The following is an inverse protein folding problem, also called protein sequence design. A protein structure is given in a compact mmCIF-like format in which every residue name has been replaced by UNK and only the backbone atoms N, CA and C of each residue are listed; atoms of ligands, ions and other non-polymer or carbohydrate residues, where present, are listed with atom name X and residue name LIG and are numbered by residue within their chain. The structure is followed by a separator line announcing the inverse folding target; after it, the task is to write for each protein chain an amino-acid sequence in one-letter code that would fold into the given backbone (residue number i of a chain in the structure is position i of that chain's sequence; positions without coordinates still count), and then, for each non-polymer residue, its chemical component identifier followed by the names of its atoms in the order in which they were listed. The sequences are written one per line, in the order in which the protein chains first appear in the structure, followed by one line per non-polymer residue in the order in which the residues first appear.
data_IF_443055153772
#
_entry.id   IF_443055153772
#
_cell.length_a   1.000
_cell.length_b   1.000
_cell.length_c   1.000
_cell.angle_alpha   90.00
_cell.angle_beta   90.00
_cell.angle_gamma   90.00
#
_symmetry.space_group_name_H-M   'P 1'
#
loop_
_entity.id
_entity.type
_entity.pdbx_description
1 polymer ?
#
# COMPACT_ATOMS: atom_id res chain seq x y z
N UNK A 1 8.21 -3.71 -28.80
CA UNK A 1 6.63 -3.15 -28.32
C UNK A 1 6.36 -1.68 -28.81
N UNK A 2 5.28 -1.73 -30.10
CA UNK A 2 5.34 -1.14 -30.91
C UNK A 2 4.37 0.06 -30.48
N UNK A 3 4.41 0.88 -30.12
CA UNK A 3 4.15 2.28 -29.63
C UNK A 3 3.25 2.61 -30.74
N UNK A 4 1.72 2.44 -30.48
CA UNK A 4 0.67 2.94 -31.13
C UNK A 4 0.36 4.47 -30.80
N UNK A 5 1.44 5.47 -31.18
CA UNK A 5 0.98 6.47 -31.51
C UNK A 5 0.11 6.80 -32.98
N UNK A 6 -0.94 6.22 -32.30
CA UNK A 6 -2.61 6.18 -33.35
C UNK A 6 -2.43 8.11 -34.12
N UNK A 7 -1.62 7.93 -35.59
CA UNK A 7 -2.12 9.00 -36.03
C UNK A 7 -3.72 9.03 -36.24
N UNK A 8 -4.67 10.41 -36.30
CA UNK A 8 -5.75 10.40 -36.11
C UNK A 8 -6.12 10.34 -37.99
N UNK A 9 -7.04 9.11 -38.07
CA UNK A 9 -7.84 9.18 -39.49
C UNK A 9 -8.44 10.33 -39.36
N UNK A 10 -8.23 10.83 -41.20
CA UNK A 10 -9.22 11.98 -41.51
C UNK A 10 -10.64 11.84 -41.18
N UNK A 11 -11.40 10.81 -40.87
CA UNK A 11 -12.88 10.90 -40.59
C UNK A 11 -12.92 11.17 -38.90
N UNK A 12 -11.75 10.65 -38.31
CA UNK A 12 -11.67 11.34 -36.57
C UNK A 12 -11.27 12.92 -37.10
N UNK A 13 -10.42 13.14 -37.50
CA UNK A 13 -10.30 14.95 -38.00
C UNK A 13 -11.83 15.68 -38.58
N UNK A 14 -12.46 15.01 -39.13
CA UNK A 14 -13.69 15.73 -40.01
C UNK A 14 -14.73 15.70 -38.89
N UNK A 15 -14.83 14.42 -37.92
CA UNK A 15 -15.68 14.35 -36.88
C UNK A 15 -15.63 15.43 -35.39
N UNK A 16 -14.11 15.33 -35.63
CA UNK A 16 -13.73 16.59 -34.37
C UNK A 16 -13.66 18.04 -34.70
N UNK A 17 -13.60 18.40 -36.18
CA UNK A 17 -13.87 19.49 -36.72
C UNK A 17 -15.15 20.06 -36.95
N UNK A 18 -16.20 19.63 -37.05
CA UNK A 18 -17.72 19.20 -36.85
C UNK A 18 -18.08 19.54 -35.37
N UNK A 19 -17.68 19.68 -33.90
CA UNK A 19 -17.89 19.85 -32.63
C UNK A 19 -17.00 20.54 -32.52
N UNK A 20 -15.72 20.46 -32.61
CA UNK A 20 -14.45 21.22 -31.86
C UNK A 20 -13.29 22.11 -32.60
N UNK A 21 -12.39 23.09 -32.62
CA UNK A 21 -11.83 22.96 -33.29
C UNK A 21 -10.45 22.42 -33.25
N UNK A 22 -10.14 21.51 -34.10
CA UNK A 22 -9.03 20.29 -33.93
C UNK A 22 -8.01 20.58 -33.67
N UNK A 23 -7.29 22.11 -33.62
CA UNK A 23 -6.08 22.42 -33.24
C UNK A 23 -6.33 22.90 -31.52
N UNK A 24 -7.42 22.70 -31.24
CA UNK A 24 -7.63 23.09 -29.90
C UNK A 24 -7.68 21.55 -29.00
N UNK A 25 -8.57 20.82 -29.92
CA UNK A 25 -8.21 19.39 -29.15
C UNK A 25 -6.93 19.29 -29.05
N UNK A 26 -5.66 18.37 -30.41
CA UNK A 26 -4.66 18.49 -30.26
C UNK A 26 -4.07 19.20 -29.45
N UNK A 27 -3.85 20.65 -28.61
CA UNK A 27 -3.06 20.72 -28.21
C UNK A 27 -3.54 20.75 -26.52
N UNK A 28 -4.83 20.49 -26.69
CA UNK A 28 -5.31 19.97 -24.78
C UNK A 28 -5.29 18.63 -24.95
N UNK A 29 -5.16 17.83 -25.61
CA UNK A 29 -4.08 16.21 -25.65
C UNK A 29 -2.63 16.39 -25.34
N UNK A 30 -1.89 17.20 -26.08
CA UNK A 30 -0.61 17.55 -26.25
C UNK A 30 0.02 18.14 -24.15
N UNK A 31 -1.47 18.94 -23.82
CA UNK A 31 -0.89 19.57 -22.47
C UNK A 31 -1.23 18.24 -21.61
N UNK A 32 -2.42 17.48 -21.62
CA UNK A 32 -2.45 16.34 -20.65
C UNK A 32 -1.37 15.27 -20.57
N UNK A 33 -1.03 15.57 -21.95
CA UNK A 33 0.60 14.09 -22.04
C UNK A 33 1.30 14.67 -21.09
N UNK A 34 1.60 16.15 -20.91
CA UNK A 34 2.74 16.34 -20.62
C UNK A 34 2.65 16.89 -19.08
N UNK A 35 1.02 16.53 -18.49
CA UNK A 35 0.87 16.83 -17.19
C UNK A 35 0.88 15.81 -16.33
N UNK A 36 0.57 14.50 -16.79
CA UNK A 36 0.49 13.16 -16.73
C UNK A 36 2.18 12.90 -16.75
N UNK A 37 3.32 13.15 -17.39
CA UNK A 37 4.25 12.80 -17.69
C UNK A 37 5.27 13.65 -16.22
N UNK A 38 4.90 14.70 -15.91
CA UNK A 38 5.13 15.54 -15.16
C UNK A 38 4.63 14.89 -13.66
N UNK A 39 3.40 14.81 -13.13
CA UNK A 39 3.23 14.45 -12.17
C UNK A 39 3.89 12.92 -12.06
N UNK A 40 4.46 12.41 -12.94
CA UNK A 40 4.88 10.89 -12.53
C UNK A 40 6.08 10.99 -12.29
N UNK A 41 7.15 11.67 -12.93
CA UNK A 41 8.70 12.80 -12.39
C UNK A 41 8.39 13.08 -11.34
N UNK A 42 7.37 14.06 -10.31
CA UNK A 42 7.34 14.18 -9.16
C UNK A 42 6.84 13.06 -7.99
N UNK A 43 5.75 12.43 -8.82
CA UNK A 43 5.66 11.08 -7.64
C UNK A 43 7.36 10.44 -7.50
N UNK A 44 7.97 9.95 -8.76
CA UNK A 44 9.26 9.56 -8.34
C UNK A 44 10.30 9.90 -7.47
N UNK A 45 10.11 11.45 -7.91
CA UNK A 45 11.05 11.99 -6.56
C UNK A 45 11.03 12.12 -5.02
N UNK A 46 8.89 12.28 -5.18
CA UNK A 46 8.99 12.13 -3.93
C UNK A 46 8.92 10.51 -3.02
N UNK A 47 8.91 9.54 -4.02
CA UNK A 47 8.96 8.04 -3.49
C UNK A 47 10.53 8.31 -3.22
N UNK A 48 11.57 8.61 -3.60
CA UNK A 48 12.85 8.00 -3.35
C UNK A 48 13.32 8.51 -2.12
N UNK A 49 12.94 10.20 -2.10
CA UNK A 49 12.85 11.26 -0.92
C UNK A 49 12.33 10.37 0.44
N UNK A 50 11.25 10.26 0.45
CA UNK A 50 11.08 9.51 1.17
C UNK A 50 11.28 8.29 1.44
N UNK A 51 12.10 7.20 1.09
CA UNK A 51 12.26 6.38 0.75
C UNK A 51 13.92 6.40 1.53
N UNK A 52 14.65 7.35 1.34
CA UNK A 52 16.13 8.24 1.75
C UNK A 52 15.53 7.86 3.61
N UNK A 53 14.31 8.79 3.77
CA UNK A 53 13.94 8.74 4.71
C UNK A 53 13.85 10.81 5.00
N UNK A 54 13.60 11.45 4.25
CA UNK A 54 13.23 12.95 4.34
C UNK A 54 12.01 12.89 4.80
N UNK A 55 12.12 14.13 5.74
CA UNK A 55 11.00 14.77 6.16
C UNK A 55 9.90 15.87 4.98
N UNK A 56 8.80 15.56 5.68
CA UNK A 56 7.66 16.58 4.21
C UNK A 56 7.96 18.12 3.78
N UNK A 57 9.10 18.48 4.93
CA UNK A 57 9.76 20.06 4.53
C UNK A 57 10.57 20.27 3.73
N UNK A 58 11.91 18.95 4.00
CA UNK A 58 12.80 19.15 3.02
C UNK A 58 11.99 18.54 1.59
N UNK A 59 10.77 17.33 1.51
CA UNK A 59 10.39 17.11 0.16
C UNK A 59 9.99 18.11 -0.51
N UNK A 60 9.06 19.52 0.28
CA UNK A 60 7.97 20.52 0.07
C UNK A 60 8.98 21.48 -1.13
N UNK A 61 10.39 21.53 -0.14
CA UNK A 61 11.28 22.79 -0.48
C UNK A 61 12.19 22.31 -2.03
N UNK A 62 11.96 20.69 -1.98
CA UNK A 62 12.97 20.56 -3.23
C UNK A 62 12.29 20.20 -4.36
N UNK A 63 10.87 19.88 -4.29
CA UNK A 63 10.35 19.59 -5.63
C UNK A 63 9.65 20.65 -6.26
N UNK A 64 9.71 21.48 -7.21
CA UNK A 64 9.38 22.25 -8.20
C UNK A 64 8.42 21.44 -9.40
N UNK A 65 7.80 22.12 -9.93
CA UNK A 65 7.12 21.76 -11.35
C UNK A 65 6.71 23.15 -11.94
N UNK A 66 6.80 23.48 -13.54
CA UNK A 66 6.73 24.11 -14.00
C UNK A 66 5.35 24.23 -14.66
N UNK A 67 4.83 23.15 -14.59
CA UNK A 67 3.38 22.82 -15.31
C UNK A 67 2.12 22.97 -14.34
N UNK A 68 2.04 22.18 -13.50
CA UNK A 68 1.51 22.40 -11.67
C UNK A 68 1.10 24.04 -11.27
N UNK A 69 0.55 24.35 -10.57
CA UNK A 69 0.29 25.55 -10.12
C UNK A 69 0.96 25.55 -8.50
N UNK A 70 1.48 26.14 -8.12
CA UNK A 70 1.75 26.05 -6.39
C UNK A 70 1.04 25.34 -6.17
N UNK A 71 0.02 25.79 -5.77
CA UNK A 71 -1.57 24.90 -4.87
C UNK A 71 -1.77 23.43 -5.41
N UNK A 72 -1.81 23.28 -6.22
CA UNK A 72 -2.08 21.87 -7.13
C UNK A 72 -0.47 21.34 -6.42
N UNK A 73 0.36 21.51 -6.88
CA UNK A 73 1.81 21.07 -6.56
C UNK A 73 2.08 20.68 -5.09
N UNK A 74 1.83 21.88 -4.06
CA UNK A 74 1.58 21.31 -2.73
C UNK A 74 0.40 20.23 -2.48
N UNK A 75 -0.89 20.11 -2.52
CA UNK A 75 -1.55 19.26 -2.84
C UNK A 75 -1.31 18.07 -2.96
N UNK A 76 -0.63 17.80 -4.33
CA UNK A 76 0.12 16.70 -4.85
C UNK A 76 1.07 15.85 -3.99
N UNK A 77 2.00 16.74 -3.38
CA UNK A 77 3.29 16.33 -2.47
C UNK A 77 2.38 15.82 -1.16
N UNK A 78 2.00 16.52 -0.74
CA UNK A 78 0.85 16.01 0.38
C UNK A 78 0.61 15.00 0.19
N UNK A 79 -0.16 14.77 -1.05
CA UNK A 79 -1.06 13.30 -0.90
C UNK A 79 0.15 12.14 -1.18
N UNK A 80 0.91 12.23 -2.37
CA UNK A 80 1.85 11.33 -2.44
C UNK A 80 2.83 10.98 -1.20
N UNK A 81 3.20 12.58 -0.08
CA UNK A 81 4.24 11.99 0.53
C UNK A 81 3.26 11.29 1.95
N UNK A 82 2.27 10.86 2.21
CA UNK A 82 1.28 10.34 3.16
C UNK A 82 1.16 9.29 2.37
N UNK A 83 0.89 9.02 1.10
CA UNK A 83 0.87 7.30 0.83
C UNK A 83 1.90 6.67 0.43
N UNK A 84 2.94 7.22 0.10
CA UNK A 84 4.03 5.95 0.59
C UNK A 84 4.81 6.34 1.62
N UNK A 85 4.87 6.97 2.82
CA UNK A 85 5.44 7.00 4.23
C UNK A 85 4.36 6.09 4.79
N UNK A 86 3.21 5.91 4.75
CA UNK A 86 2.09 5.00 5.08
C UNK A 86 2.79 3.43 4.42
N UNK A 87 2.85 3.10 3.09
CA UNK A 87 3.70 2.39 2.91
C UNK A 87 4.90 1.82 3.37
N UNK A 88 6.29 2.56 3.33
CA UNK A 88 7.08 2.35 3.83
C UNK A 88 7.04 1.98 5.70
N UNK A 89 5.95 2.50 6.12
CA UNK A 89 6.10 2.39 7.50
C UNK A 89 5.47 1.14 7.88
N UNK A 90 4.79 0.48 6.99
CA UNK A 90 3.91 -0.58 7.15
C UNK A 90 5.02 -1.40 6.23
N UNK A 91 6.06 -1.26 5.79
CA UNK A 91 6.98 -2.69 4.80
C UNK A 91 7.96 -2.78 6.03
N UNK A 92 8.64 -1.79 6.95
CA UNK A 92 9.16 -1.90 7.43
C UNK A 92 8.91 -2.90 8.82
N UNK A 93 9.60 -3.60 8.46
CA UNK A 93 9.79 -4.98 9.84
C UNK A 93 10.74 -4.50 11.45
N UNK A 94 9.90 -3.13 11.95
CA UNK A 94 10.66 -2.56 13.01
C UNK A 94 11.10 -3.59 14.09
N UNK A 95 12.06 -3.47 14.69
CA UNK A 95 12.05 -4.37 15.63
C UNK A 95 11.41 -4.33 16.64
N UNK A 96 11.06 -3.55 17.07
CA UNK A 96 9.72 -2.94 17.90
C UNK A 96 8.72 -3.95 17.21
N UNK A 97 8.31 -3.86 15.80
CA UNK A 97 6.97 -4.92 15.74
C UNK A 97 7.38 -6.62 15.75
N UNK A 98 8.67 -6.74 15.48
CA UNK A 98 8.87 -8.68 15.93
C UNK A 98 9.34 -8.58 17.68
N UNK A 99 9.32 -7.76 18.31
CA UNK A 99 9.46 -7.70 19.44
C UNK A 99 7.70 -7.91 19.86
N UNK A 100 6.94 -7.33 19.93
CA UNK A 100 5.54 -7.50 19.61
C UNK A 100 4.40 -8.80 19.18
N UNK A 101 5.41 -9.25 18.25
CA UNK A 101 5.16 -10.84 17.77
C UNK A 101 5.50 -11.83 18.40
N UNK A 102 6.55 -11.64 18.82
CA UNK A 102 7.49 -12.63 19.88
C UNK A 102 6.08 -12.36 21.24
N UNK A 103 5.93 -11.28 21.52
CA UNK A 103 5.29 -11.18 23.07
C UNK A 103 3.48 -11.95 23.19
N UNK A 104 3.08 -11.39 21.44
CA UNK A 104 2.38 -11.96 21.09
C UNK A 104 1.91 -13.87 20.74
N UNK A 105 2.94 -14.12 20.61
CA UNK A 105 2.73 -15.34 20.72
C UNK A 105 2.78 -16.23 21.97
N UNK A 106 3.74 -15.54 22.75
CA UNK A 106 3.39 -16.28 24.07
C UNK A 106 2.05 -15.71 24.81
N UNK A 107 1.72 -15.10 24.88
CA UNK A 107 0.23 -14.46 25.62
C UNK A 107 -0.72 -15.57 24.33
N UNK A 108 -0.86 -15.49 23.65
CA UNK A 108 -1.67 -16.97 22.41
C UNK A 108 -1.38 -18.26 22.78
N UNK A 109 -0.36 -18.78 23.34
CA UNK A 109 0.00 -20.01 24.05
C UNK A 109 -0.95 -19.49 25.25
N UNK A 110 -0.35 -19.14 25.97
CA UNK A 110 -1.03 -18.86 27.26
C UNK A 110 -2.58 -19.36 27.21
N UNK A 111 -3.41 -18.48 26.49
CA UNK A 111 -4.33 -18.03 26.11
C UNK A 111 -5.04 -19.39 25.20
N UNK A 112 -4.06 -20.44 24.33
CA UNK A 112 -4.58 -21.34 23.92
C UNK A 112 -4.89 -22.70 24.67
N UNK A 113 -3.96 -22.55 25.21
CA UNK A 113 -3.95 -23.98 26.83
C UNK A 113 -4.95 -23.75 27.44
N UNK A 114 -5.78 -22.28 27.52
CA UNK A 114 -6.34 -22.37 28.86
C UNK A 114 -8.01 -22.94 28.21
N UNK A 115 -7.77 -22.25 26.72
CA UNK A 115 -9.20 -22.78 26.11
C UNK A 115 -9.10 -24.11 25.74
N UNK A 116 -7.93 -24.78 25.51
CA UNK A 116 -8.00 -25.95 25.00
C UNK A 116 -7.86 -26.81 26.24
N UNK A 117 -7.58 -26.67 27.58
CA UNK A 117 -7.84 -27.03 28.54
C UNK A 117 -9.51 -26.91 29.25
N UNK A 118 -10.65 -26.19 28.90
CA UNK A 118 -11.82 -25.93 29.18
C UNK A 118 -12.41 -26.77 28.04
N UNK A 119 -11.77 -26.59 26.30
CA UNK A 119 -12.61 -27.50 25.43
C UNK A 119 -12.48 -28.61 26.08
N UNK A 120 -11.47 -29.68 26.22
CA UNK A 120 -11.22 -30.41 27.12
C UNK A 120 -12.15 -31.29 28.33
N UNK A 121 -12.49 -29.99 29.17
CA UNK A 121 -13.36 -30.62 30.32
C UNK A 121 -14.94 -31.10 29.65
N UNK A 122 -15.60 -29.67 28.31
CA UNK A 122 -16.31 -29.78 27.96
C UNK A 122 -16.68 -31.03 27.32
N UNK A 123 -15.79 -31.11 26.58
CA UNK A 123 -16.66 -32.55 25.46
C UNK A 123 -15.57 -33.73 26.04
N UNK A 124 -14.69 -34.31 26.97
CA UNK A 124 -14.56 -35.35 27.53
C UNK A 124 -13.34 -36.09 26.26
N UNK A 125 -13.28 -34.95 25.14
CA UNK A 125 -12.89 -35.79 23.82
C UNK A 125 -11.48 -35.35 23.43
N UNK A 126 -10.62 -36.16 23.47
CA UNK A 126 -9.57 -35.76 22.85
C UNK A 126 -9.55 -35.79 20.75
N UNK A 127 -9.83 -34.52 20.11
CA UNK A 127 -10.62 -34.74 19.04
C UNK A 127 -9.04 -34.00 18.02
N UNK A 128 -8.59 -34.31 17.37
CA UNK A 128 -7.90 -33.18 16.40
C UNK A 128 -8.32 -31.87 16.05
N UNK A 129 -9.80 -32.29 15.96
CA UNK A 129 -10.98 -31.11 15.35
C UNK A 129 -11.24 -30.22 16.32
N UNK A 130 -10.47 -30.63 17.47
CA UNK A 130 -10.84 -29.10 18.79
C UNK A 130 -9.46 -28.23 18.31
N UNK A 131 -8.48 -28.40 17.72
CA UNK A 131 -7.39 -27.66 17.15
C UNK A 131 -8.11 -26.51 16.54
N UNK A 132 -8.86 -26.82 15.44
CA UNK A 132 -9.11 -25.76 14.24
C UNK A 132 -9.66 -24.34 15.05
N UNK A 133 -10.62 -24.57 16.24
CA UNK A 133 -10.97 -23.14 16.46
C UNK A 133 -10.32 -22.70 17.37
N UNK A 134 -9.24 -23.62 18.18
CA UNK A 134 -7.93 -22.87 18.94
C UNK A 134 -6.66 -22.13 17.68
N UNK A 135 -6.47 -22.82 16.89
CA UNK A 135 -5.59 -21.80 15.55
C UNK A 135 -6.39 -20.22 15.09
N UNK A 136 -7.96 -20.48 15.03
CA UNK A 136 -8.29 -19.12 14.51
C UNK A 136 -8.52 -17.92 15.67
N UNK A 137 -8.55 -18.74 17.35
CA UNK A 137 -8.64 -17.80 18.14
C UNK A 137 -6.76 -17.21 18.20
N UNK A 138 -5.89 -17.99 18.21
CA UNK A 138 -4.53 -17.82 18.11
C UNK A 138 -4.15 -16.56 17.55
N UNK A 139 -4.56 -17.23 16.17
CA UNK A 139 -4.51 -15.66 14.89
C UNK A 139 -4.89 -14.33 15.40
N UNK A 140 -6.10 -14.28 16.06
CA UNK A 140 -6.82 -13.01 16.79
C UNK A 140 -6.12 -12.80 17.60
N UNK A 141 -5.51 -13.12 18.86
CA UNK A 141 -4.92 -12.71 19.95
C UNK A 141 -3.45 -11.70 19.14
N UNK A 142 -2.48 -12.33 18.33
CA UNK A 142 -1.54 -12.36 17.79
C UNK A 142 -1.57 -10.75 16.50
N UNK A 143 -2.66 -10.74 16.26
CA UNK A 143 -3.49 -9.61 15.01
C UNK A 143 -3.91 -8.36 16.09
N UNK A 144 -4.42 -8.86 16.90
CA UNK A 144 -4.67 -7.59 17.80
C UNK A 144 -3.53 -6.73 18.57
N UNK A 145 -2.67 -7.69 19.17
CA UNK A 145 -1.15 -7.14 19.43
C UNK A 145 -0.14 -6.08 18.61
N UNK A 146 -0.11 -6.93 17.62
CA UNK A 146 0.90 -6.99 16.36
C UNK A 146 0.27 -5.59 15.60
N UNK A 147 -0.88 -5.32 14.95
CA UNK A 147 -1.77 -4.57 13.75
C UNK A 147 -1.41 -4.83 12.84
N UNK A 148 -0.30 -5.59 12.57
CA UNK A 148 0.10 -5.60 10.81
C UNK A 148 0.30 -6.91 10.17
N UNK A 149 -1.04 -7.37 9.17
CA UNK A 149 -1.34 -8.44 8.97
C UNK A 149 -0.08 -9.08 7.99
N UNK A 150 0.17 -8.36 7.45
CA UNK A 150 1.37 -9.37 6.46
C UNK A 150 2.56 -10.08 7.25
N UNK A 151 3.20 -9.81 8.59
CA UNK A 151 4.04 -10.04 9.22
C UNK A 151 3.55 -11.43 9.93
N UNK A 152 2.34 -11.05 10.34
CA UNK A 152 1.56 -12.68 11.34
C UNK A 152 1.75 -13.87 9.77
N UNK A 153 1.40 -13.65 8.53
CA UNK A 153 1.17 -14.45 7.40
C UNK A 153 2.64 -15.56 7.01
N UNK A 154 3.43 -14.31 7.45
CA UNK A 154 4.90 -14.96 6.85
C UNK A 154 5.44 -16.05 8.70
N UNK A 155 5.37 -15.40 9.95
CA UNK A 155 5.32 -15.87 10.77
C UNK A 155 4.71 -17.28 10.90
N UNK A 156 3.34 -17.07 10.47
CA UNK A 156 2.53 -18.35 10.71
C UNK A 156 2.54 -19.41 9.48
N UNK A 157 3.42 -19.10 7.82
CA UNK A 157 3.97 -20.09 7.05
C UNK A 157 5.07 -20.55 7.39
N UNK A 158 6.00 -19.98 8.86
CA UNK A 158 7.40 -20.72 9.30
C UNK A 158 7.08 -21.47 10.38
N UNK A 159 5.79 -21.23 10.93
CA UNK A 159 5.58 -22.32 11.87
C UNK A 159 4.70 -23.35 11.67
N UNK A 160 3.90 -23.45 10.67
CA UNK A 160 2.96 -24.53 10.07
C UNK A 160 3.51 -25.51 9.08
N UNK A 161 5.05 -25.43 9.13
CA UNK A 161 5.81 -26.58 8.02
C UNK A 161 6.77 -27.10 9.02
N UNK A 162 6.84 -27.90 9.68
CA UNK A 162 8.32 -28.90 10.39
C UNK A 162 8.82 -29.51 9.01
#
# INVERSE_FOLDING_TARGET
MVEHTGKINDEMRAAIGQKFDYDEFVNKANFRTALIKEKGRISFEIYNMVQKGDDFNVIEKNISSHILTKRELEYFIIEKYYQFSSHKENNTIDKRTVYRSLLGILIATFIGILVLDDLLLITNETSFFLLIPIYILNYWVIRLITGKPKIILLYFWLLSFP
#
